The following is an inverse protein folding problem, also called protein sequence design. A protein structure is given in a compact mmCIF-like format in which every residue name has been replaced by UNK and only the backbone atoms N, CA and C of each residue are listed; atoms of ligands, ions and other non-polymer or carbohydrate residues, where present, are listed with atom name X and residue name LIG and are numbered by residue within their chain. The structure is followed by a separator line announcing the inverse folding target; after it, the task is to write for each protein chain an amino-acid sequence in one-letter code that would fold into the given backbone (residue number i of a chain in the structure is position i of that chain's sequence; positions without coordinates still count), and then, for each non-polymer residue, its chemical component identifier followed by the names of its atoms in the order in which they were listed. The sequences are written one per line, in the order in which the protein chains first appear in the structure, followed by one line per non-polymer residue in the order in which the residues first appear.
data_IF_486235761055
#
_entry.id   IF_486235761055
#
_cell.length_a   1.000
_cell.length_b   1.000
_cell.length_c   1.000
_cell.angle_alpha   90.00
_cell.angle_beta   90.00
_cell.angle_gamma   90.00
#
_symmetry.space_group_name_H-M   'P 1'
#
loop_
_entity.id
_entity.type
_entity.pdbx_description
1 polymer ?
#
# COMPACT_ATOMS: atom_id res chain seq x y z
N UNK A 1 16.54 0.06 -15.68
CA UNK A 1 17.02 0.14 -14.01
C UNK A 1 16.21 -0.95 -13.72
N UNK A 2 15.45 -2.24 -13.02
CA UNK A 2 14.75 -3.03 -12.30
C UNK A 2 14.14 -1.91 -11.52
N UNK A 3 13.01 -1.61 -11.39
CA UNK A 3 12.67 -0.73 -9.92
C UNK A 3 12.28 -1.98 -9.04
N UNK A 4 13.48 -2.36 -8.29
CA UNK A 4 13.16 -3.04 -6.70
C UNK A 4 11.56 -2.60 -6.16
N UNK A 5 10.96 -3.47 -6.30
CA UNK A 5 9.41 -3.46 -5.38
C UNK A 5 9.56 -2.82 -3.90
N UNK A 6 8.72 -2.47 -3.20
CA UNK A 6 8.59 -1.59 -2.09
C UNK A 6 9.51 -2.09 -0.67
N UNK A 7 9.91 -3.37 -1.03
CA UNK A 7 10.98 -4.13 0.16
C UNK A 7 12.41 -3.33 -0.27
N UNK A 8 12.87 -3.04 -1.72
CA UNK A 8 14.02 -2.32 -1.57
C UNK A 8 14.26 -1.29 -1.27
N UNK A 9 13.20 -0.52 -1.28
CA UNK A 9 13.15 1.11 -0.96
C UNK A 9 13.10 1.26 0.60
N UNK A 10 12.76 0.17 1.17
CA UNK A 10 12.68 0.06 2.72
C UNK A 10 13.83 -0.14 3.04
N UNK A 11 14.66 -1.44 2.90
CA UNK A 11 15.88 -1.79 2.88
C UNK A 11 16.92 -0.69 3.04
N UNK A 12 17.11 0.15 1.12
CA UNK A 12 17.89 1.13 1.20
C UNK A 12 18.06 2.12 1.86
N UNK A 13 17.11 2.81 2.13
CA UNK A 13 16.57 4.12 2.59
C UNK A 13 17.04 4.42 3.85
N UNK A 14 16.68 3.45 4.58
CA UNK A 14 17.02 3.36 6.81
C UNK A 14 16.98 2.02 7.15
N UNK A 15 17.66 1.28 6.83
CA UNK A 15 18.10 0.05 7.76
C UNK A 15 16.91 -0.38 8.39
N UNK A 16 16.20 -1.16 8.28
CA UNK A 16 14.77 -1.26 9.44
C UNK A 16 14.14 -0.25 10.02
N UNK A 17 13.36 0.91 9.52
CA UNK A 17 12.73 1.56 10.11
C UNK A 17 12.04 1.21 11.05
N UNK A 18 12.26 1.06 12.28
CA UNK A 18 11.93 0.84 13.39
C UNK A 18 10.44 1.75 13.45
N UNK A 19 9.32 0.72 13.77
CA UNK A 19 7.79 1.32 14.17
C UNK A 19 8.29 1.50 15.76
N UNK A 20 8.53 2.65 15.47
CA UNK A 20 8.63 3.39 17.36
C UNK A 20 7.00 3.95 17.78
N UNK A 21 6.39 2.43 18.68
CA UNK A 21 5.16 2.99 19.60
C UNK A 21 5.68 3.34 20.73
N UNK A 22 5.00 4.45 21.43
CA UNK A 22 4.95 4.65 22.35
C UNK A 22 4.14 4.09 23.42
N UNK A 23 4.41 3.53 24.71
CA UNK A 23 3.34 3.02 25.12
C UNK A 23 3.71 4.14 26.65
N UNK A 24 2.60 4.23 27.56
CA UNK A 24 2.70 5.52 28.17
C UNK A 24 3.84 4.53 29.60
N UNK A 25 3.94 3.39 29.65
CA UNK A 25 5.07 2.41 30.17
C UNK A 25 6.60 2.63 29.41
N UNK A 26 6.58 3.27 28.73
CA UNK A 26 8.25 3.59 27.86
C UNK A 26 8.71 2.15 27.40
N UNK A 27 8.02 1.25 26.92
CA UNK A 27 8.77 0.14 26.14
C UNK A 27 8.89 0.65 24.68
N UNK A 28 10.06 0.48 24.13
CA UNK A 28 10.09 0.38 22.67
C UNK A 28 9.83 -0.61 21.35
N UNK A 29 8.99 -0.67 21.12
CA UNK A 29 8.79 -2.50 19.84
C UNK A 29 9.68 -2.25 18.92
N UNK A 30 10.84 -2.70 19.02
CA UNK A 30 11.57 -3.14 17.83
C UNK A 30 11.05 -4.35 17.06
N UNK A 31 10.77 -4.59 15.55
CA UNK A 31 10.49 -5.34 15.16
C UNK A 31 11.91 -6.36 14.92
N UNK A 32 11.50 -7.87 15.56
CA UNK A 32 12.91 -8.56 15.00
C UNK A 32 13.08 -8.65 13.73
N UNK A 33 14.55 -9.60 13.61
CA UNK A 33 15.34 -9.27 12.46
C UNK A 33 14.26 -10.43 11.66
N UNK A 34 14.33 -9.73 10.18
CA UNK A 34 13.80 -10.99 9.31
C UNK A 34 11.66 -10.57 9.36
N UNK A 35 11.19 -10.01 10.26
CA UNK A 35 9.84 -9.91 11.03
C UNK A 35 8.50 -9.38 9.60
N UNK A 36 9.33 -8.26 8.97
CA UNK A 36 8.21 -7.85 7.40
C UNK A 36 8.90 -8.94 6.69
N UNK A 37 9.61 -9.61 6.26
CA UNK A 37 9.94 -10.38 5.10
C UNK A 37 9.11 -11.95 5.28
N UNK A 38 8.73 -12.46 6.76
CA UNK A 38 8.78 -13.74 7.27
C UNK A 38 7.05 -13.43 7.67
N UNK A 39 7.02 -12.21 8.38
CA UNK A 39 5.64 -12.28 8.58
C UNK A 39 4.26 -11.18 8.11
N UNK A 40 5.15 -10.22 8.07
CA UNK A 40 4.26 -9.53 7.61
C UNK A 40 3.79 -9.03 6.35
N UNK A 41 4.78 -9.31 5.65
CA UNK A 41 4.63 -9.12 3.72
C UNK A 41 3.97 -10.47 2.97
N UNK A 42 4.41 -11.64 4.27
CA UNK A 42 3.80 -12.98 3.42
C UNK A 42 1.84 -13.00 4.13
N UNK A 43 1.77 -12.31 5.48
CA UNK A 43 0.39 -12.39 5.80
C UNK A 43 0.00 -11.48 4.57
N UNK A 44 0.20 -9.98 4.77
CA UNK A 44 -0.04 -8.91 3.40
C UNK A 44 -0.30 -9.95 2.14
N UNK A 45 0.45 -10.40 1.92
CA UNK A 45 -0.05 -11.50 0.10
C UNK A 45 -1.14 -12.13 0.31
N UNK A 46 -1.31 -13.10 1.43
CA UNK A 46 -2.40 -14.14 1.85
C UNK A 46 -3.69 -13.39 1.81
N UNK A 47 -3.80 -12.07 2.50
CA UNK A 47 -4.65 -11.40 3.04
C UNK A 47 -5.52 -10.50 1.46
N UNK A 48 -4.56 -10.38 0.44
CA UNK A 48 -5.04 -9.36 -0.37
C UNK A 48 -4.73 -9.79 -2.00
N UNK A 49 -4.35 -10.98 -2.36
CA UNK A 49 -3.93 -11.41 -3.29
C UNK A 49 -5.29 -12.24 -4.15
N UNK A 50 -6.41 -12.14 -3.84
CA UNK A 50 -7.49 -12.65 -4.70
C UNK A 50 -8.04 -11.09 -5.13
N UNK A 51 -8.09 -10.13 -4.20
CA UNK A 51 -8.36 -8.82 -5.12
C UNK A 51 -7.44 -8.49 -6.39
N UNK A 52 -6.59 -9.00 -6.65
CA UNK A 52 -5.31 -8.83 -7.95
C UNK A 52 -5.69 -9.61 -8.91
N UNK A 53 -5.71 -9.84 -9.99
CA UNK A 53 -4.81 -10.36 -10.94
C UNK A 53 -4.02 -11.05 -11.09
N UNK A 54 -4.21 -12.92 -10.87
CA UNK A 54 -3.00 -13.95 -11.03
C UNK A 54 -3.02 -13.69 -9.42
N UNK A 55 -3.08 -13.14 -8.48
CA UNK A 55 -2.80 -13.06 -6.98
C UNK A 55 -1.49 -11.84 -6.70
N UNK A 56 -1.27 -11.40 -8.32
CA UNK A 56 -0.27 -10.20 -8.23
C UNK A 56 -0.36 -8.81 -7.22
N UNK A 57 -0.05 -8.84 -6.01
CA UNK A 57 -0.76 -7.43 -5.08
C UNK A 57 0.66 -6.23 -5.60
N UNK A 58 1.22 -6.25 -6.54
CA UNK A 58 2.60 -5.50 -6.97
C UNK A 58 2.24 -5.14 -8.05
N UNK A 59 2.07 -5.64 -8.70
CA UNK A 59 1.57 -5.16 -10.30
C UNK A 59 0.35 -5.30 -10.93
N UNK A 60 -0.95 -6.61 -10.15
CA UNK A 60 -2.01 -6.92 -10.96
C UNK A 60 -2.87 -5.76 -10.68
N UNK A 61 -4.24 -5.69 -11.85
CA UNK A 61 -5.27 -4.94 -11.91
C UNK A 61 -6.13 -5.65 -10.63
N UNK A 62 -6.98 -4.78 -10.27
CA UNK A 62 -8.11 -5.21 -9.28
C UNK A 62 -9.09 -5.94 -9.90
N UNK A 63 -9.34 -7.22 -9.40
CA UNK A 63 -10.61 -7.84 -10.25
C UNK A 63 -12.02 -7.27 -9.75
N UNK A 64 -12.06 -6.60 -9.22
CA UNK A 64 -13.32 -6.31 -8.39
C UNK A 64 -14.56 -7.33 -8.14
N UNK A 65 -13.78 -7.99 -7.57
CA UNK A 65 -14.68 -9.41 -7.32
C UNK A 65 -14.87 -9.51 -5.96
N UNK A 66 -13.64 -9.00 -5.05
CA UNK A 66 -14.09 -9.46 -3.50
C UNK A 66 -13.81 -8.09 -2.96
N UNK A 67 -13.57 -7.03 -3.73
CA UNK A 67 -13.63 -5.14 -3.17
C UNK A 67 -14.66 -4.83 -4.66
N UNK A 68 -15.54 -4.76 -4.89
CA UNK A 68 -16.24 -4.19 -5.81
C UNK A 68 -15.72 -2.46 -5.91
N UNK A 69 -15.20 -2.07 -6.56
CA UNK A 69 -15.01 -0.71 -6.85
C UNK A 69 -13.49 -0.07 -6.51
N UNK A 70 -12.60 -1.29 -6.19
CA UNK A 70 -11.12 -1.24 -5.29
C UNK A 70 -10.35 0.05 -6.48
N UNK A 71 -9.94 0.99 -5.71
CA UNK A 71 -9.35 1.97 -6.60
C UNK A 71 -7.79 1.82 -6.12
N UNK A 72 -6.76 1.43 -7.07
CA UNK A 72 -5.16 1.84 -6.75
C UNK A 72 -4.58 2.80 -7.12
N UNK A 73 -3.62 3.57 -6.48
CA UNK A 73 -3.59 4.67 -5.99
C UNK A 73 -1.65 5.03 -6.42
N UNK A 74 -1.17 4.88 -7.46
CA UNK A 74 0.12 4.72 -7.88
C UNK A 74 0.65 5.66 -7.70
N UNK A 75 1.47 6.31 -6.46
CA UNK A 75 1.94 7.63 -6.32
C UNK A 75 3.33 7.98 -6.69
N UNK A 76 3.86 6.62 -7.45
CA UNK A 76 5.67 6.64 -8.37
C UNK A 76 5.35 5.45 -9.46
N UNK A 77 4.60 6.39 -10.66
CA UNK A 77 5.35 5.79 -11.69
C UNK A 77 5.97 5.97 -12.22
N UNK A 78 6.66 4.80 -13.35
CA UNK A 78 8.05 4.94 -14.03
C UNK A 78 8.27 6.48 -14.72
N UNK A 79 7.36 7.17 -14.82
CA UNK A 79 7.34 8.18 -15.55
C UNK A 79 7.21 9.81 -14.94
N UNK A 80 6.19 9.41 -13.91
CA UNK A 80 5.80 10.71 -13.18
C UNK A 80 5.05 10.20 -11.50
N UNK A 81 6.38 11.26 -11.16
CA UNK A 81 5.28 11.01 -9.07
C UNK A 81 4.08 11.88 -8.83
N UNK A 82 3.28 11.59 -8.39
CA UNK A 82 2.00 12.39 -7.80
C UNK A 82 2.46 13.13 -6.36
N UNK A 83 2.00 13.94 -6.10
CA UNK A 83 2.45 14.92 -4.94
C UNK A 83 1.69 14.48 -4.07
N UNK A 84 1.53 14.45 -2.73
CA UNK A 84 0.12 14.28 -1.95
C UNK A 84 -0.86 15.23 -2.14
N UNK A 85 -0.94 16.31 -1.89
CA UNK A 85 -1.87 16.88 -3.13
C UNK A 85 -2.77 16.47 -4.17
N UNK A 86 -1.92 16.03 -5.31
CA UNK A 86 -2.32 15.11 -6.20
C UNK A 86 -3.05 13.70 -5.50
N UNK A 87 -2.58 12.98 -4.80
CA UNK A 87 -3.34 11.65 -4.08
C UNK A 87 -4.59 12.43 -3.58
N UNK A 88 -4.74 13.34 -2.81
CA UNK A 88 -5.97 13.79 -2.10
C UNK A 88 -6.74 14.24 -2.90
N UNK A 89 -6.65 14.41 -4.52
CA UNK A 89 -7.36 15.38 -4.73
C UNK A 89 -8.05 14.03 -5.82
N UNK A 90 -6.99 13.05 -5.89
CA UNK A 90 -8.03 11.87 -6.91
C UNK A 90 -8.75 10.93 -5.25
N UNK A 91 -8.16 10.90 -4.69
CA UNK A 91 -9.05 10.79 -3.39
C UNK A 91 -10.65 11.43 -3.58
N UNK A 92 -10.62 12.45 -3.26
CA UNK A 92 -11.98 13.56 -3.19
C UNK A 92 -12.72 13.51 -4.61
N UNK A 93 -12.13 13.42 -6.00
CA UNK A 93 -12.66 13.14 -7.54
C UNK A 93 -13.58 11.87 -7.03
N UNK A 94 -12.91 10.59 -6.87
CA UNK A 94 -13.35 9.46 -6.64
C UNK A 94 -14.76 9.51 -5.96
N UNK A 95 -14.43 10.03 -4.66
CA UNK A 95 -16.05 9.79 -3.73
C UNK A 95 -17.07 11.20 -3.97
N UNK A 96 -16.43 12.37 -5.10
CA UNK A 96 -17.93 13.18 -5.35
C UNK A 96 -18.17 12.33 -6.65
N UNK A 97 -18.07 11.43 -7.69
CA UNK A 97 -18.34 10.70 -8.36
C UNK A 97 -19.25 9.19 -7.86
N UNK A 98 -18.60 9.22 -6.63
CA UNK A 98 -19.58 8.19 -5.98
C UNK A 98 -20.79 8.33 -5.56
N UNK A 99 -20.74 9.80 -4.85
CA UNK A 99 -21.78 10.35 -4.56
C UNK A 99 -22.92 10.80 -5.23
N UNK A 100 -22.24 11.04 -6.05
CA UNK A 100 -23.21 11.65 -7.31
C UNK A 100 -23.96 10.76 -8.13
N UNK A 101 -23.51 9.71 -8.23
CA UNK A 101 -24.16 8.88 -8.57
C UNK A 101 -25.11 8.25 -7.82
N UNK A 102 -25.45 8.05 -5.94
CA UNK A 102 -25.97 7.90 -5.14
C UNK A 102 -27.49 8.94 -5.48
N UNK A 103 -27.49 10.04 -5.82
CA UNK A 103 -28.00 11.17 -5.54
C UNK A 103 -29.07 11.06 -7.18
N UNK A 104 -28.99 10.60 -7.80
CA UNK A 104 -29.71 9.98 -8.98
C UNK A 104 -30.62 9.01 -8.91
#
# INVERSE_FOLDING_TARGET
MHFLTTLARRISTLGYPLGVQFNPEGSLWRDPPMYWEHIVYPAYIEAHQDMFENGDVENGKPTGQRVPGLVVIEPVKRWAEMSIDDIVRCCCDVLEDFCARLDC
#
